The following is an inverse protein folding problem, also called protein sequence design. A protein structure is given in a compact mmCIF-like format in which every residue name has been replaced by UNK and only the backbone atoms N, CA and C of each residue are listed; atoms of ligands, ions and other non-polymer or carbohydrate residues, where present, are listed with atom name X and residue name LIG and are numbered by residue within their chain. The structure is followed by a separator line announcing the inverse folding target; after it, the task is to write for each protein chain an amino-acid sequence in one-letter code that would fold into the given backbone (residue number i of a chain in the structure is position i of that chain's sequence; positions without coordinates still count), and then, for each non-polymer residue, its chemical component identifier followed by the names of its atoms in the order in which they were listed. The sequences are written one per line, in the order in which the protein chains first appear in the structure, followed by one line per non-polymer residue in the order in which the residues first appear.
data_IF_283573998081
#
_entry.id   IF_283573998081
#
_cell.length_a   1.000
_cell.length_b   1.000
_cell.length_c   1.000
_cell.angle_alpha   90.00
_cell.angle_beta   90.00
_cell.angle_gamma   90.00
#
_symmetry.space_group_name_H-M   'P 1'
#
loop_
_entity.id
_entity.type
_entity.pdbx_description
1 polymer ?
#
# COMPACT_ATOMS: atom_id res chain seq x y z
N UNK A 1 11.69 23.28 5.92
CA UNK A 1 11.50 22.03 5.31
C UNK A 1 11.65 20.96 6.07
N UNK A 2 11.34 20.44 6.66
CA UNK A 2 11.23 19.09 7.48
C UNK A 2 12.53 18.25 6.95
N UNK A 3 14.04 17.67 7.11
CA UNK A 3 15.15 16.99 6.85
C UNK A 3 14.25 15.65 5.99
N UNK A 4 14.49 15.07 5.06
CA UNK A 4 13.52 14.19 4.65
C UNK A 4 15.08 13.22 4.21
N UNK A 5 14.09 11.69 4.45
CA UNK A 5 15.26 10.78 4.28
C UNK A 5 14.84 10.01 2.76
N UNK A 6 15.97 10.06 2.25
CA UNK A 6 16.25 9.91 0.81
C UNK A 6 15.76 8.42 0.55
N UNK A 7 16.32 7.71 0.70
CA UNK A 7 16.44 6.29 0.82
C UNK A 7 14.60 5.77 0.85
N UNK A 8 13.84 6.19 1.76
CA UNK A 8 12.82 5.97 1.79
C UNK A 8 11.60 6.53 0.55
N UNK A 9 11.99 7.99 0.18
CA UNK A 9 11.54 8.18 -1.10
C UNK A 9 11.68 7.43 -2.17
N UNK A 10 13.16 7.23 -2.35
CA UNK A 10 13.44 6.12 -3.14
C UNK A 10 12.98 4.27 -3.78
N UNK A 11 12.44 4.19 -1.97
CA UNK A 11 11.72 2.56 -2.14
C UNK A 11 10.69 3.19 -2.41
N UNK A 12 9.80 4.43 -2.39
CA UNK A 12 8.74 4.45 -2.46
C UNK A 12 8.44 4.50 -3.95
N UNK A 13 9.21 5.46 -4.29
CA UNK A 13 9.39 5.72 -5.68
C UNK A 13 9.55 4.23 -6.85
N UNK A 14 10.40 3.22 -6.20
CA UNK A 14 10.24 2.43 -6.85
C UNK A 14 9.01 1.11 -6.94
N UNK A 15 8.40 1.21 -5.20
CA UNK A 15 7.06 0.37 -5.23
C UNK A 15 5.97 0.88 -6.24
N UNK A 16 6.37 2.81 -6.78
CA UNK A 16 4.90 3.22 -7.31
C UNK A 16 5.52 2.38 -8.90
N UNK A 17 6.56 2.40 -9.16
CA UNK A 17 6.82 1.70 -10.59
C UNK A 17 6.71 0.25 -10.86
N UNK A 18 7.00 -0.33 -9.83
CA UNK A 18 6.31 -1.31 -9.87
C UNK A 18 4.89 -1.74 -9.84
N UNK A 19 3.91 -1.03 -9.23
CA UNK A 19 2.85 -0.93 -9.19
C UNK A 19 2.02 -0.67 -10.89
N UNK A 20 2.41 0.14 -11.33
CA UNK A 20 2.50 0.90 -12.46
C UNK A 20 2.80 -0.59 -13.67
N UNK A 21 3.97 -0.63 -13.86
CA UNK A 21 3.99 -2.21 -14.35
C UNK A 21 3.06 -3.39 -14.12
N UNK A 22 2.71 -3.42 -12.81
CA UNK A 22 1.43 -4.61 -12.65
C UNK A 22 0.44 -4.37 -12.98
N UNK A 23 -0.16 -3.00 -13.26
CA UNK A 23 -1.52 -2.82 -14.00
C UNK A 23 -1.43 -2.82 -15.02
N UNK A 24 0.14 -2.22 -15.85
CA UNK A 24 0.10 -2.04 -17.47
C UNK A 24 -0.32 -3.82 -17.64
N UNK A 25 0.37 -4.84 -17.25
CA UNK A 25 0.31 -6.29 -17.35
C UNK A 25 -1.13 -6.94 -17.11
N UNK A 26 -1.84 -6.32 -16.30
CA UNK A 26 -3.19 -6.08 -15.83
C UNK A 26 -3.77 -6.08 -17.45
N UNK A 27 -3.77 -4.59 -17.72
CA UNK A 27 -4.54 -4.14 -18.72
C UNK A 27 -3.74 -4.72 -19.73
N UNK A 28 -3.10 -5.25 -20.22
CA UNK A 28 -2.41 -6.31 -21.30
C UNK A 28 -3.42 -7.30 -21.59
N UNK A 29 -4.02 -8.19 -20.15
CA UNK A 29 -4.63 -9.15 -20.10
C UNK A 29 -5.77 -8.88 -20.30
N UNK A 30 -6.21 -8.24 -19.96
CA UNK A 30 -8.12 -7.51 -19.64
C UNK A 30 -8.30 -6.58 -21.18
N UNK A 31 -7.14 -6.32 -21.98
CA UNK A 31 -7.65 -6.04 -23.57
C UNK A 31 -6.83 -7.22 -24.43
N UNK A 32 -6.80 -8.45 -23.87
CA UNK A 32 -6.24 -9.55 -24.84
C UNK A 32 -5.31 -9.12 -25.50
N UNK A 33 -4.54 -8.23 -25.33
CA UNK A 33 -2.99 -8.97 -25.65
C UNK A 33 -2.34 -9.37 -24.98
N UNK A 34 -2.65 -10.05 -23.91
CA UNK A 34 -1.33 -11.05 -23.04
C UNK A 34 -2.49 -12.42 -22.74
N UNK A 35 -1.74 -13.48 -22.69
CA UNK A 35 -2.39 -14.80 -21.57
C UNK A 35 -3.60 -13.94 -21.26
N UNK A 36 -4.95 -14.85 -20.58
CA UNK A 36 -6.45 -14.25 -19.78
C UNK A 36 -5.71 -15.35 -18.47
N UNK A 37 -4.42 -15.67 -17.80
CA UNK A 37 -4.22 -16.11 -16.72
C UNK A 37 -2.94 -15.52 -16.07
N UNK A 38 -2.77 -14.28 -16.99
CA UNK A 38 -1.11 -13.81 -16.35
C UNK A 38 -0.52 -13.14 -15.41
N UNK A 39 -1.85 -12.59 -14.58
CA UNK A 39 -1.70 -11.92 -13.40
C UNK A 39 -1.82 -12.80 -12.22
N UNK A 40 -2.40 -14.18 -12.53
CA UNK A 40 -2.98 -14.85 -11.35
C UNK A 40 -1.89 -16.01 -11.54
N UNK A 41 -0.86 -15.78 -12.55
CA UNK A 41 0.40 -16.54 -12.17
C UNK A 41 1.27 -16.18 -10.69
N UNK A 42 1.65 -17.74 -9.94
CA UNK A 42 2.18 -17.33 -8.76
C UNK A 42 3.25 -16.11 -8.53
N UNK A 43 4.80 -15.88 -9.90
CA UNK A 43 5.10 -15.11 -9.66
C UNK A 43 4.48 -13.42 -9.69
N UNK A 44 3.15 -13.34 -10.56
CA UNK A 44 2.70 -11.93 -10.75
C UNK A 44 2.24 -11.91 -9.37
N UNK A 45 1.42 -12.73 -8.63
CA UNK A 45 0.83 -12.67 -7.25
C UNK A 45 1.65 -12.29 -6.55
N UNK A 46 3.18 -13.28 -6.55
CA UNK A 46 4.32 -12.76 -5.41
C UNK A 46 4.42 -11.44 -5.52
N UNK A 47 4.71 -10.66 -7.06
CA UNK A 47 5.05 -9.66 -7.19
C UNK A 47 4.26 -8.47 -6.88
N UNK A 48 2.68 -8.81 -6.67
CA UNK A 48 1.73 -7.63 -6.43
C UNK A 48 1.60 -7.83 -5.12
N UNK A 49 1.72 -9.23 -3.87
CA UNK A 49 2.00 -8.82 -2.98
C UNK A 49 3.04 -8.03 -2.35
N UNK A 50 4.05 -8.27 -2.98
CA UNK A 50 5.51 -7.41 -2.38
C UNK A 50 4.87 -5.63 -2.47
N UNK A 51 4.56 -5.63 -3.87
CA UNK A 51 4.30 -4.11 -3.63
C UNK A 51 3.22 -3.45 -2.80
N UNK A 52 2.26 -4.09 -2.04
CA UNK A 52 1.24 -3.91 -1.49
C UNK A 52 2.09 -4.43 0.62
N UNK A 53 2.68 -5.26 0.18
CA UNK A 53 4.01 -5.03 1.29
C UNK A 53 5.07 -3.75 1.81
N UNK A 54 5.11 -3.45 0.28
CA UNK A 54 6.63 -2.31 0.44
C UNK A 54 5.66 -1.14 0.93
N UNK A 55 4.47 -0.52 0.27
CA UNK A 55 3.66 0.39 0.41
C UNK A 55 2.85 0.62 1.88
N UNK A 56 2.63 -0.65 2.39
CA UNK A 56 2.43 -0.58 4.00
C UNK A 56 3.58 -1.05 5.30
N UNK A 57 4.71 -1.19 4.48
CA UNK A 57 5.98 -1.53 5.61
C UNK A 57 6.45 0.27 5.77
N UNK A 58 6.40 0.32 4.12
CA UNK A 58 7.00 2.60 4.21
C UNK A 58 5.79 3.32 5.20
N UNK A 59 4.53 2.99 5.34
CA UNK A 59 3.86 3.54 5.80
C UNK A 59 3.65 3.77 7.43
N UNK A 60 3.95 2.63 7.70
CA UNK A 60 4.25 2.00 9.26
C UNK A 60 5.66 2.90 9.60
N UNK A 61 6.76 2.54 8.99
CA UNK A 61 7.86 3.40 9.51
C UNK A 61 7.87 4.95 9.44
N UNK A 62 7.17 5.36 8.08
CA UNK A 62 6.65 6.69 8.09
C UNK A 62 5.73 7.51 9.79
N UNK A 63 4.81 6.62 10.27
CA UNK A 63 4.49 7.11 11.19
C UNK A 63 4.99 7.04 12.28
N UNK A 64 5.81 5.79 12.38
CA UNK A 64 7.01 6.33 13.89
C UNK A 64 8.03 6.96 13.55
N UNK A 65 8.40 7.17 12.62
CA UNK A 65 9.37 8.91 12.12
C UNK A 65 8.81 10.18 12.40
N UNK A 66 7.11 9.94 12.31
CA UNK A 66 6.30 11.30 12.65
C UNK A 66 6.14 11.89 13.96
N UNK A 67 5.85 10.59 14.57
CA UNK A 67 4.63 10.55 15.63
C UNK A 67 5.38 10.01 16.68
N UNK A 68 6.59 9.26 16.79
CA UNK A 68 6.98 8.40 18.10
C UNK A 68 7.11 9.80 19.02
N UNK A 69 7.56 10.58 19.03
CA UNK A 69 8.13 11.39 20.07
C UNK A 69 7.32 12.15 20.59
N UNK A 70 6.14 12.21 20.04
CA UNK A 70 4.82 13.57 20.08
C UNK A 70 4.06 13.17 18.79
N UNK A 71 2.13 12.74 18.84
CA UNK A 71 1.61 13.11 17.94
C UNK A 71 1.33 14.44 17.50
N UNK A 72 1.91 14.72 15.91
CA UNK A 72 1.56 15.84 15.23
C UNK A 72 -0.14 15.56 14.82
N UNK A 73 -0.97 15.94 15.18
CA UNK A 73 -2.07 15.82 14.71
C UNK A 73 -2.92 16.03 13.18
N UNK A 74 -2.22 17.65 13.19
CA UNK A 74 -1.91 18.24 11.61
C UNK A 74 -1.56 17.07 11.03
N UNK A 75 -0.14 16.67 11.18
CA UNK A 75 0.35 16.35 10.12
C UNK A 75 -0.52 14.53 9.78
N UNK A 76 -1.20 14.17 11.07
CA UNK A 76 -1.37 12.99 11.05
C UNK A 76 -3.23 13.26 10.57
N UNK A 77 -3.90 14.25 10.36
CA UNK A 77 -4.55 13.67 9.74
C UNK A 77 -4.74 14.69 8.25
N UNK A 78 -3.57 15.21 7.93
CA UNK A 78 -3.00 15.69 6.58
C UNK A 78 -2.95 14.48 6.06
N UNK A 79 -2.32 13.59 6.22
CA UNK A 79 -1.77 12.49 5.46
C UNK A 79 -2.89 11.15 5.43
N UNK A 80 -3.29 10.65 6.64
CA UNK A 80 -4.31 9.40 6.68
C UNK A 80 -5.32 10.00 6.03
N UNK A 81 -6.13 11.23 6.53
CA UNK A 81 -6.64 11.87 6.32
C UNK A 81 -7.29 11.91 4.64
N UNK A 82 -6.37 12.41 3.91
CA UNK A 82 -6.28 12.48 2.26
C UNK A 82 -6.32 11.27 1.96
N UNK A 83 -5.29 10.37 2.47
CA UNK A 83 -5.29 8.85 2.19
C UNK A 83 -6.69 8.30 2.54
N UNK A 84 -7.20 8.49 3.26
CA UNK A 84 -8.72 7.72 3.30
C UNK A 84 -9.78 8.61 2.12
N UNK A 85 -9.64 9.95 2.25
CA UNK A 85 -10.50 10.43 1.48
C UNK A 85 -10.45 9.88 -0.46
N UNK A 86 -9.22 9.51 -0.64
CA UNK A 86 -8.66 8.96 -1.48
C UNK A 86 -9.02 7.62 -1.98
N UNK A 87 -8.87 6.90 -0.53
CA UNK A 87 -9.58 5.20 -0.66
C UNK A 87 -10.81 5.13 -1.19
N UNK A 88 -12.00 6.16 -0.13
CA UNK A 88 -13.70 6.32 -0.87
C UNK A 88 -13.65 6.91 -2.06
N UNK A 89 -13.02 7.83 -2.89
CA UNK A 89 -12.73 8.50 -4.24
C UNK A 89 -12.93 7.41 -5.19
N UNK A 90 -11.92 6.59 -4.49
CA UNK A 90 -11.59 5.13 -5.47
C UNK A 90 -12.88 4.40 -5.54
N UNK A 91 -13.54 4.06 -4.53
CA UNK A 91 -14.98 3.20 -4.03
C UNK A 91 -15.98 3.55 -4.98
N UNK A 92 -16.14 4.90 -4.83
CA UNK A 92 -17.11 6.14 -5.83
C UNK A 92 -16.56 5.62 -7.13
N UNK A 93 -15.68 5.62 -7.47
CA UNK A 93 -15.16 5.68 -8.89
C UNK A 93 -15.11 4.41 -9.48
N UNK A 94 -14.58 3.49 -8.67
CA UNK A 94 -14.81 1.99 -9.51
C UNK A 94 -16.39 1.60 -9.20
N UNK A 95 -17.35 2.14 -8.32
CA UNK A 95 -18.11 1.47 -8.40
C UNK A 95 -19.12 2.11 -9.23
N UNK A 96 -18.99 3.12 -9.73
CA UNK A 96 -19.77 3.84 -10.87
C UNK A 96 -19.43 3.29 -12.27
N UNK A 97 -18.29 2.60 -12.26
CA UNK A 97 -17.22 2.26 -13.68
C UNK A 97 -18.03 0.81 -13.75
N UNK A 98 -17.24 0.02 -11.96
CA UNK A 98 -17.56 -1.62 -12.18
C UNK A 98 -18.28 -2.46 -11.93
N UNK A 99 -19.69 -1.56 -11.18
CA UNK A 99 -20.36 -2.09 -10.18
C UNK A 99 -20.59 -2.89 -9.14
N UNK A 100 -20.29 -4.29 -9.40
CA UNK A 100 -20.29 -5.67 -8.64
C UNK A 100 -18.43 -5.55 -8.24
N UNK A 101 -17.38 -5.46 -8.97
CA UNK A 101 -15.96 -5.23 -9.30
C UNK A 101 -15.26 -4.21 -8.63
N UNK A 102 -16.40 -3.51 -8.08
CA UNK A 102 -15.76 -1.91 -6.96
C UNK A 102 -14.69 -2.28 -6.23
N UNK A 103 -14.04 -1.31 -5.81
CA UNK A 103 -12.51 -1.72 -5.02
C UNK A 103 -13.56 -0.89 -3.21
N UNK A 104 -13.96 -2.43 -2.49
CA UNK A 104 -14.50 -2.57 -1.44
C UNK A 104 -13.75 -1.87 -0.10
N UNK A 105 -12.30 -2.41 -0.22
CA UNK A 105 -11.44 -2.12 0.45
C UNK A 105 -10.10 -2.27 0.02
N UNK A 106 -9.60 -1.51 -0.59
CA UNK A 106 -8.57 -1.95 -1.40
C UNK A 106 -6.98 -1.49 -0.54
N UNK A 107 -5.87 -1.53 -1.24
CA UNK A 107 -4.73 -0.78 -0.19
C UNK A 107 -4.74 0.78 0.46
N UNK A 108 -5.61 1.54 -0.07
CA UNK A 108 -5.65 2.92 0.68
C UNK A 108 -5.89 2.96 1.73
N UNK A 109 -7.38 2.48 1.81
CA UNK A 109 -8.14 1.71 2.95
C UNK A 109 -7.39 1.09 4.54
N UNK A 110 -6.38 0.40 3.67
CA UNK A 110 -5.64 -0.97 4.66
C UNK A 110 -4.61 0.40 5.00
N UNK A 111 -3.95 0.90 4.42
CA UNK A 111 -3.16 2.13 4.93
C UNK A 111 -3.64 3.10 5.55
N UNK A 112 -5.20 3.28 5.78
CA UNK A 112 -5.70 4.32 6.68
C UNK A 112 -6.27 3.76 7.80
N UNK A 113 -6.48 2.72 7.90
CA UNK A 113 -7.60 2.26 9.14
C UNK A 113 -5.44 1.95 9.57
N UNK A 114 -4.81 0.78 8.95
CA UNK A 114 -3.96 0.62 9.88
C UNK A 114 -2.75 1.91 10.35
N UNK A 115 -3.15 3.17 9.71
CA UNK A 115 -2.74 4.50 10.33
C UNK A 115 -3.28 4.80 11.53
N UNK A 116 -4.76 4.28 12.05
CA UNK A 116 -5.10 4.51 13.35
C UNK A 116 -5.08 3.85 13.93
N UNK A 117 -4.74 2.12 13.90
CA UNK A 117 -4.52 1.31 14.40
C UNK A 117 -2.67 1.32 15.19
N UNK A 118 -1.90 1.96 14.46
CA UNK A 118 -1.02 2.19 14.49
C UNK A 118 -0.45 3.56 15.38
N UNK A 119 -1.33 4.40 15.96
CA UNK A 119 -1.11 5.41 16.58
C UNK A 119 -1.54 5.02 17.91
N UNK A 120 -2.22 4.36 18.51
CA UNK A 120 -2.16 3.06 19.64
C UNK A 120 -1.46 2.55 20.03
N UNK A 121 -0.49 1.82 18.88
CA UNK A 121 0.65 1.27 19.01
C UNK A 121 2.02 1.78 19.15
N UNK A 122 2.15 3.52 18.95
CA UNK A 122 3.07 4.21 18.80
C UNK A 122 4.18 3.88 20.47
N UNK A 123 3.05 3.81 21.21
CA UNK A 123 4.35 3.62 22.54
C UNK A 123 4.57 2.19 23.09
N UNK A 124 4.26 1.40 22.46
CA UNK A 124 5.26 -0.33 22.16
C UNK A 124 6.43 0.29 21.80
N UNK A 125 7.52 -0.89 22.34
CA UNK A 125 8.79 -0.89 21.78
C UNK A 125 8.84 -2.09 20.61
N UNK A 126 9.87 -1.59 20.09
CA UNK A 126 10.15 -2.28 18.82
C UNK A 126 10.08 -3.67 18.73
N UNK A 127 10.65 -4.09 19.85
CA UNK A 127 10.26 -5.89 20.24
C UNK A 127 8.91 -6.66 20.36
N UNK A 128 8.14 -5.56 20.87
CA UNK A 128 6.61 -5.65 21.25
C UNK A 128 6.14 -5.79 19.83
N UNK A 129 6.56 -4.90 19.20
CA UNK A 129 5.94 -4.39 17.85
C UNK A 129 6.16 -5.89 16.65
N UNK A 130 7.49 -6.55 17.10
CA UNK A 130 8.12 -7.39 16.07
C UNK A 130 6.80 -8.43 16.37
N UNK A 131 6.94 -8.63 17.76
CA UNK A 131 6.21 -10.05 18.00
C UNK A 131 4.63 -9.87 18.32
N UNK A 132 4.35 -8.68 17.86
CA UNK A 132 2.73 -8.91 17.68
C UNK A 132 2.67 -8.85 16.08
N UNK A 133 3.67 -8.41 14.90
CA UNK A 133 3.47 -8.48 13.68
C UNK A 133 3.35 -9.83 13.83
N UNK A 134 4.43 -10.76 13.91
CA UNK A 134 4.47 -12.06 14.43
C UNK A 134 3.79 -13.19 14.00
N UNK A 135 3.10 -12.60 15.83
CA UNK A 135 1.26 -13.54 16.39
C UNK A 135 0.39 -12.96 14.87
N UNK A 136 0.53 -11.76 14.51
CA UNK A 136 -0.43 -11.52 13.47
C UNK A 136 -0.34 -12.40 12.14
N UNK A 137 0.63 -12.44 11.93
CA UNK A 137 1.30 -13.66 10.66
C UNK A 137 0.78 -15.10 10.91
N UNK A 138 1.33 -15.49 12.14
CA UNK A 138 0.79 -17.04 12.04
C UNK A 138 -0.33 -17.12 12.36
N UNK A 139 -1.21 -15.81 13.16
CA UNK A 139 -2.64 -16.51 13.62
C UNK A 139 -3.19 -16.46 12.43
N UNK A 140 -2.97 -15.60 11.06
CA UNK A 140 -3.75 -16.06 9.97
C UNK A 140 -2.99 -17.19 9.19
N UNK A 141 -1.98 -17.81 9.54
CA UNK A 141 -1.67 -19.06 8.91
C UNK A 141 -2.74 -20.36 9.58
N UNK A 142 -2.65 -20.37 10.74
CA UNK A 142 -3.80 -21.14 11.88
C UNK A 142 -5.07 -21.10 12.01
N UNK A 143 -5.34 -20.13 11.44
CA UNK A 143 -6.81 -19.80 11.27
C UNK A 143 -6.86 -20.31 9.91
N UNK A 144 -8.38 -21.36 9.88
CA UNK A 144 -8.70 -21.60 8.94
C UNK A 144 -9.04 -20.29 8.19
N UNK A 145 -9.13 -20.50 6.78
CA UNK A 145 -9.27 -19.29 5.71
C UNK A 145 -10.27 -19.61 4.85
N UNK A 146 -10.74 -19.38 4.22
CA UNK A 146 -11.93 -17.89 4.83
C UNK A 146 -12.81 -18.41 5.48
N UNK A 147 -12.93 -17.48 6.71
CA UNK A 147 -13.71 -17.11 7.88
C UNK A 147 -15.16 -17.41 7.31
N UNK A 148 -16.04 -18.36 7.49
CA UNK A 148 -17.56 -18.25 7.84
C UNK A 148 -17.89 -17.14 8.30
N UNK A 149 -18.34 -15.89 7.28
CA UNK A 149 -19.06 -14.27 8.12
C UNK A 149 -19.76 -13.57 6.97
N UNK A 150 -20.46 -12.61 7.58
CA UNK A 150 -21.14 -11.48 6.88
C UNK A 150 -20.14 -10.77 5.92
N UNK A 151 -20.77 -10.00 5.32
CA UNK A 151 -20.23 -8.72 4.38
C UNK A 151 -19.47 -7.90 5.05
N UNK A 152 -20.19 -7.80 6.08
CA UNK A 152 -19.55 -6.46 7.10
C UNK A 152 -18.04 -7.03 7.63
N UNK A 153 -17.89 -7.92 7.94
CA UNK A 153 -16.16 -8.27 8.11
C UNK A 153 -15.44 -8.39 7.26
N UNK A 154 -15.46 -8.51 5.86
CA UNK A 154 -14.76 -8.65 4.86
C UNK A 154 -13.43 -7.03 5.05
N UNK A 155 -13.75 -6.22 5.55
CA UNK A 155 -12.59 -5.55 5.42
C UNK A 155 -11.66 -6.07 6.63
N UNK A 156 -12.35 -6.96 7.62
CA UNK A 156 -11.16 -6.95 8.63
C UNK A 156 -10.06 -8.75 8.09
N UNK A 157 -10.87 -9.24 7.69
CA UNK A 157 -10.21 -10.36 7.82
C UNK A 157 -10.90 -11.09 6.36
N UNK A 158 -10.38 -12.09 5.67
CA UNK A 158 -10.36 -12.82 4.67
C UNK A 158 -12.16 -14.06 5.15
N UNK A 159 -13.20 -13.56 4.61
CA UNK A 159 -14.41 -14.56 4.47
C UNK A 159 -14.65 -15.70 3.89
N UNK A 160 -15.41 -16.58 3.69
CA UNK A 160 -15.81 -17.32 2.77
C UNK A 160 -16.43 -16.73 1.15
N UNK A 161 -17.11 -15.41 1.60
CA UNK A 161 -17.79 -14.84 0.44
C UNK A 161 -16.59 -13.52 0.23
N UNK A 162 -15.30 -13.82 -0.57
CA UNK A 162 -14.83 -12.97 -0.82
C UNK A 162 -15.18 -11.90 -1.99
N UNK A 163 -15.24 -10.70 -1.68
CA UNK A 163 -15.63 -9.99 -2.89
C UNK A 163 -14.75 -10.00 -3.53
N UNK A 164 -15.49 -9.98 -5.24
CA UNK A 164 -15.27 -9.48 -6.14
C UNK A 164 -14.67 -8.25 -6.38
N UNK A 165 -13.34 -8.05 -6.33
CA UNK A 165 -12.92 -6.31 -6.12
C UNK A 165 -11.49 -6.49 -6.81
N UNK A 166 -11.36 -5.54 -7.64
CA UNK A 166 -10.19 -4.94 -8.49
C UNK A 166 -8.56 -4.93 -7.38
N UNK A 167 -9.11 -4.73 -6.34
CA UNK A 167 -8.05 -4.62 -5.07
C UNK A 167 -8.58 -4.74 -3.72
N UNK A 168 -8.45 -6.23 -2.99
CA UNK A 168 -9.08 -6.41 -2.02
C UNK A 168 -7.53 -6.72 -1.23
N UNK A 169 -7.94 -5.75 0.10
CA UNK A 169 -6.76 -6.15 1.10
C UNK A 169 -7.16 -5.77 2.70
N UNK A 170 -7.65 -6.74 3.35
CA UNK A 170 -8.67 -6.74 4.64
C UNK A 170 -7.68 -6.48 5.45
N UNK A 171 -7.47 -5.82 6.59
CA UNK A 171 -6.84 -5.40 7.70
C UNK A 171 -6.00 -6.81 8.21
N UNK A 172 -6.48 -8.04 8.22
CA UNK A 172 -5.58 -9.09 8.71
C UNK A 172 -5.70 -9.96 7.64
N UNK A 173 -4.46 -10.17 7.21
CA UNK A 173 -3.08 -10.28 7.60
C UNK A 173 -2.69 -8.91 7.17
N UNK A 174 -3.30 -7.76 6.19
CA UNK A 174 -2.39 -6.80 5.55
C UNK A 174 -1.59 -6.14 7.06
N UNK A 175 -2.11 -5.32 7.86
CA UNK A 175 -1.76 -5.04 9.05
C UNK A 175 -0.06 -5.01 9.57
N UNK A 176 0.24 -6.74 8.99
CA UNK A 176 1.20 -7.12 9.55
C UNK A 176 2.58 -6.13 8.76
N UNK A 177 2.42 -6.12 7.72
CA UNK A 177 3.78 -4.88 6.92
C UNK A 177 3.55 -3.65 8.04
N UNK A 178 2.68 -3.36 7.81
CA UNK A 178 2.48 -2.26 8.81
C UNK A 178 3.42 -1.89 9.95
N UNK A 179 2.92 -2.69 10.51
CA UNK A 179 3.49 -2.85 12.41
C UNK A 179 4.79 -3.14 11.79
N UNK A 180 5.28 -4.34 11.20
CA UNK A 180 7.13 -4.60 10.57
C UNK A 180 7.90 -3.03 10.51
N UNK A 181 7.25 -2.08 9.79
CA UNK A 181 7.88 -0.81 9.56
C UNK A 181 7.56 -0.24 10.78
N UNK A 182 6.58 -0.14 11.37
CA UNK A 182 6.78 0.57 12.94
C UNK A 182 8.04 0.03 13.63
N UNK A 183 8.01 -1.22 14.28
CA UNK A 183 8.93 -2.18 14.60
C UNK A 183 10.33 -1.91 13.98
N UNK A 184 10.77 -1.87 12.70
CA UNK A 184 12.50 -1.65 12.06
C UNK A 184 12.47 0.01 12.53
N UNK A 185 11.77 0.87 12.85
CA UNK A 185 12.13 2.29 13.32
C UNK A 185 13.60 2.43 14.49
N UNK A 186 13.09 2.09 15.30
CA UNK A 186 14.28 1.75 16.04
C UNK A 186 15.77 1.10 15.42
N UNK A 187 15.90 0.13 15.04
CA UNK A 187 16.98 -0.38 14.62
C UNK A 187 17.73 0.99 13.56
N UNK A 188 16.87 0.99 12.64
CA UNK A 188 17.14 1.71 11.50
C UNK A 188 17.66 3.19 12.15
N UNK A 189 17.21 3.69 13.05
CA UNK A 189 17.63 4.59 13.63
C UNK A 189 19.27 4.43 14.29
N UNK A 190 19.19 2.84 15.16
CA UNK A 190 20.38 2.75 15.93
C UNK A 190 21.62 2.61 14.55
N UNK A 191 20.93 2.28 13.27
CA UNK A 191 22.42 2.00 12.14
C UNK A 191 22.27 3.15 11.17
N UNK A 192 21.88 4.15 12.04
CA UNK A 192 22.33 5.39 11.20
C UNK A 192 21.35 5.79 9.91
N UNK A 193 19.95 5.18 9.71
CA UNK A 193 19.37 4.69 8.82
C UNK A 193 18.96 5.91 8.73
N UNK A 194 18.35 6.28 9.39
CA UNK A 194 17.50 7.66 9.38
C UNK A 194 18.00 9.01 9.72
N UNK A 195 19.13 9.24 9.42
CA UNK A 195 20.04 10.52 9.35
C UNK A 195 19.47 10.71 7.99
N UNK A 196 19.50 12.36 8.30
CA UNK A 196 19.36 13.11 6.53
C UNK A 196 20.35 13.46 5.77
N UNK A 197 20.56 12.35 4.76
CA UNK A 197 22.05 12.82 3.88
C UNK A 197 21.35 14.42 3.41
N UNK A 198 23.11 15.02 3.39
CA UNK A 198 23.55 15.93 2.92
C UNK A 198 23.75 15.75 1.28
N UNK A 199 23.69 14.72 0.99
CA UNK A 199 24.40 14.13 -0.45
C UNK A 199 23.38 14.59 -1.24
N UNK A 200 24.42 15.40 -2.39
CA UNK A 200 23.91 15.75 -3.82
C UNK A 200 23.39 14.95 -4.11
N UNK A 201 21.89 15.15 -4.31
CA UNK A 201 21.16 13.89 -5.62
C UNK A 201 21.67 13.52 -6.60
N UNK A 202 22.59 11.94 -6.85
CA UNK A 202 22.73 11.88 -8.55
C UNK A 202 21.32 11.89 -9.19
N UNK A 203 21.21 12.38 -10.47
CA UNK A 203 20.35 12.94 -10.88
C UNK A 203 19.03 11.56 -11.50
N UNK A 204 19.65 10.22 -11.73
CA UNK A 204 18.98 9.41 -11.19
C UNK A 204 18.26 8.71 -10.05
N UNK A 205 18.55 8.95 -9.31
CA UNK A 205 17.72 8.75 -7.90
C UNK A 205 17.18 10.15 -7.75
N UNK A 206 17.50 11.22 -8.29
CA UNK A 206 16.30 12.01 -8.46
C UNK A 206 14.82 12.11 -8.85
N UNK A 207 14.68 11.41 -9.80
CA UNK A 207 13.35 10.55 -10.53
C UNK A 207 12.52 9.88 -9.69
N UNK A 208 13.80 8.78 -9.12
CA UNK A 208 13.26 7.88 -8.14
C UNK A 208 12.35 8.51 -6.92
N UNK A 209 13.10 9.68 -6.53
CA UNK A 209 12.57 10.65 -5.28
C UNK A 209 11.72 11.31 -5.49
N UNK A 210 11.47 11.52 -6.98
CA UNK A 210 9.82 12.44 -7.19
C UNK A 210 8.54 11.52 -7.74
N UNK A 211 9.31 10.21 -7.69
CA UNK A 211 7.67 9.62 -8.28
C UNK A 211 7.84 9.22 -6.92
N UNK A 212 8.51 8.95 -5.59
CA UNK A 212 8.09 8.32 -4.35
C UNK A 212 7.85 9.62 -3.40
N UNK A 213 7.24 11.07 -3.85
CA UNK A 213 6.88 12.04 -3.11
C UNK A 213 5.96 12.28 -3.79
N UNK A 214 5.74 11.82 -5.09
CA UNK A 214 4.31 11.92 -5.40
C UNK A 214 3.32 10.96 -5.76
N UNK A 215 3.81 9.71 -5.00
CA UNK A 215 3.33 8.14 -4.78
C UNK A 215 2.12 8.19 -4.79
N UNK A 216 1.58 8.89 -4.23
CA UNK A 216 0.05 9.24 -4.05
C UNK A 216 -0.96 9.86 -5.14
N UNK A 217 -0.34 10.76 -5.89
CA UNK A 217 -0.99 11.32 -7.17
C UNK A 217 -1.05 9.97 -8.27
N UNK A 218 -0.02 9.92 -8.67
CA UNK A 218 0.30 8.90 -9.75
C UNK A 218 -0.32 7.44 -9.33
N UNK A 219 -0.54 7.26 -7.70
CA UNK A 219 -1.50 5.81 -7.37
C UNK A 219 -3.14 6.30 -7.91
N UNK A 220 -3.30 7.23 -7.93
CA UNK A 220 -5.00 7.58 -8.35
C UNK A 220 -4.84 7.57 -10.03
N UNK A 221 -3.82 8.42 -10.32
CA UNK A 221 -4.66 8.37 -12.02
C UNK A 221 -3.77 7.85 -12.99
N UNK A 222 -2.72 6.79 -12.32
CA UNK A 222 -2.24 5.60 -13.29
C UNK A 222 -3.37 4.76 -14.00
N UNK A 223 -4.23 4.73 -13.49
CA UNK A 223 -4.80 3.43 -14.10
C UNK A 223 -5.80 3.86 -15.23
N UNK A 224 -6.96 5.32 -14.53
CA UNK A 224 -6.99 6.24 -15.93
C UNK A 224 -6.01 6.36 -16.77
N UNK A 225 -5.24 6.76 -16.96
CA UNK A 225 -4.25 7.05 -17.70
C UNK A 225 -3.76 5.94 -18.78
N UNK A 226 -3.66 4.41 -18.24
CA UNK A 226 -3.48 3.51 -18.80
C UNK A 226 -4.24 2.67 -19.68
N UNK A 227 -5.67 2.84 -19.20
CA UNK A 227 -7.06 2.10 -19.75
C UNK A 227 -7.27 3.33 -20.77
N UNK A 228 -7.58 4.60 -20.40
CA UNK A 228 -8.05 5.29 -21.79
C UNK A 228 -6.92 5.49 -22.87
N UNK A 229 -5.48 5.08 -22.56
CA UNK A 229 -4.38 5.03 -23.34
C UNK A 229 -4.68 3.43 -24.20
N UNK A 230 -5.22 2.34 -23.74
CA UNK A 230 -6.06 1.34 -24.51
C UNK A 230 -6.81 1.64 -25.17
N UNK A 231 -8.08 2.30 -24.49
CA UNK A 231 -9.19 2.18 -25.57
C UNK A 231 -8.85 3.27 -26.75
N UNK A 232 -7.69 4.20 -26.70
CA UNK A 232 -7.26 4.80 -27.81
C UNK A 232 -6.84 4.07 -28.91
N UNK A 233 -5.70 3.60 -28.36
CA UNK A 233 -4.76 2.29 -29.13
C UNK A 233 -5.60 1.51 -30.10
N UNK A 234 -6.46 0.84 -29.69
CA UNK A 234 -7.83 0.31 -30.23
C UNK A 234 -8.92 0.69 -30.90
N UNK A 235 -9.12 2.03 -30.79
CA UNK A 235 -9.69 2.98 -31.48
C UNK A 235 -9.27 3.31 -33.04
N UNK A 236 -7.81 3.09 -32.91
CA UNK A 236 -6.57 3.84 -34.21
C UNK A 236 -6.37 2.48 -34.97
N UNK A 237 -7.00 1.40 -34.58
CA UNK A 237 -6.29 -0.02 -35.15
C UNK A 237 -7.50 -0.89 -35.45
#
# INVERSE_FOLDING_TARGET
MPKRILWIDVIRGISILAMVTFHFAFDLMYFGFAKPDLIYQPDWRLFERMIAFSFLFIAGLSLSITHRSWINWKSFFRRYGVTAICAVLISIVTYILFNNDMIRFGILHAISVSGLVGLLLLKLNSLSLFFLAVLLFLLNLFIPQPLEGDYFWQWLIYTTETPNSLDYRPIIPWITPFILGMASYQLFKKWGLMETSNTTIHNELSILCWLGRNSLVIYLIHQPILFVGFLLFLQLN
#
